data_IF_369457364796
#
_entry.id   IF_369457364796
#
_cell.length_a   1.000
_cell.length_b   1.000
_cell.length_c   1.000
_cell.angle_alpha   90.00
_cell.angle_beta   90.00
_cell.angle_gamma   90.00
#
_symmetry.space_group_name_H-M   'P 1'
#
loop_
_entity.id
_entity.type
_entity.pdbx_description
1 polymer ?
#
# COMPACT_ATOMS: atom_id res chain seq x y z
N UNK A 1 -3.04 2.21 -22.46
CA UNK A 1 -3.52 0.83 -22.71
C UNK A 1 -3.56 -0.58 -21.79
N UNK A 2 -3.01 -0.44 -20.84
CA UNK A 2 -3.23 -1.62 -19.42
C UNK A 2 -4.31 -1.62 -18.90
N UNK A 3 -5.58 -0.55 -19.05
CA UNK A 3 -6.82 -0.17 -17.95
C UNK A 3 -7.55 -1.67 -18.76
N UNK A 4 -7.80 -1.65 -20.33
CA UNK A 4 -8.67 -2.99 -21.09
C UNK A 4 -8.38 -4.00 -20.98
N UNK A 5 -6.74 -4.33 -20.05
CA UNK A 5 -6.56 -5.83 -20.17
C UNK A 5 -7.00 -6.14 -18.67
N UNK A 6 -6.84 -5.16 -17.36
CA UNK A 6 -6.90 -5.00 -16.53
C UNK A 6 -8.93 -5.48 -16.21
N UNK A 7 -9.61 -4.46 -17.14
CA UNK A 7 -11.04 -5.02 -16.97
C UNK A 7 -11.60 -6.37 -17.75
N UNK A 8 -10.84 -6.84 -18.83
CA UNK A 8 -11.36 -8.12 -18.58
C UNK A 8 -11.02 -9.30 -17.95
N UNK A 9 -10.69 -8.98 -16.56
CA UNK A 9 -10.36 -9.74 -15.86
C UNK A 9 -11.55 -9.92 -14.45
N UNK A 10 -12.37 -8.75 -14.51
CA UNK A 10 -13.49 -8.86 -13.72
C UNK A 10 -12.96 -9.15 -12.34
N UNK A 11 -11.94 -8.15 -11.73
CA UNK A 11 -11.53 -7.99 -10.32
C UNK A 11 -12.65 -7.46 -9.82
N UNK A 12 -13.30 -7.73 -8.21
CA UNK A 12 -14.08 -7.26 -7.72
C UNK A 12 -13.47 -5.71 -7.11
N UNK A 13 -14.25 -5.17 -7.40
CA UNK A 13 -14.59 -3.36 -7.34
C UNK A 13 -14.81 -3.16 -6.05
N UNK A 14 -13.46 -1.78 -5.92
CA UNK A 14 -13.06 -1.53 -4.38
C UNK A 14 -13.59 0.71 -5.06
N UNK A 15 -15.08 0.81 -4.66
CA UNK A 15 -16.21 1.78 -4.46
C UNK A 15 -15.79 2.36 -3.09
N UNK A 16 -14.55 2.06 -2.16
CA UNK A 16 -14.87 2.54 -1.14
C UNK A 16 -13.90 1.50 0.37
N UNK A 17 -14.14 1.73 1.83
CA UNK A 17 -13.78 0.93 2.24
C UNK A 17 -14.23 1.34 3.86
N UNK A 18 -14.32 0.30 4.80
CA UNK A 18 -14.72 -0.07 5.75
C UNK A 18 -13.90 0.08 7.12
N UNK A 19 -14.05 0.78 7.81
CA UNK A 19 -13.09 0.46 9.37
C UNK A 19 -13.84 0.16 10.28
N UNK A 20 -14.11 -0.46 10.99
CA UNK A 20 -14.69 -1.15 12.67
C UNK A 20 -13.79 -1.05 13.42
N UNK A 21 -14.42 -0.73 14.84
CA UNK A 21 -13.69 -0.91 16.43
C UNK A 21 -14.66 -1.25 17.16
N UNK A 22 -14.85 -2.79 17.47
CA UNK A 22 -16.13 -2.89 18.42
C UNK A 22 -17.33 -2.43 17.35
N UNK A 23 -18.38 -2.41 18.21
CA UNK A 23 -19.62 -1.95 17.70
C UNK A 23 -19.81 -0.61 16.72
N UNK A 24 -18.78 -0.09 16.60
CA UNK A 24 -18.58 0.95 15.55
C UNK A 24 -18.02 1.04 14.68
N UNK A 25 -18.67 1.66 13.56
CA UNK A 25 -18.51 1.27 11.49
C UNK A 25 -18.07 2.90 11.19
N UNK A 26 -17.29 2.94 10.62
CA UNK A 26 -17.05 3.98 9.90
C UNK A 26 -16.63 3.70 8.07
N UNK A 27 -17.82 3.96 7.49
CA UNK A 27 -17.89 4.19 5.85
C UNK A 27 -16.83 5.22 5.15
N UNK A 28 -16.39 5.03 4.31
CA UNK A 28 -15.84 5.90 3.07
C UNK A 28 -16.65 4.96 2.11
N UNK A 29 -17.31 6.55 1.28
CA UNK A 29 -17.89 6.38 -0.14
C UNK A 29 -17.07 6.94 -1.50
N UNK A 30 -15.97 6.39 -2.15
CA UNK A 30 -14.63 7.10 -3.04
C UNK A 30 -15.85 7.97 -3.92
N UNK A 31 -17.32 7.97 -3.85
CA UNK A 31 -18.08 8.76 -4.79
C UNK A 31 -18.02 10.27 -4.07
N UNK A 32 -17.95 10.16 -2.95
CA UNK A 32 -18.27 11.26 -2.03
C UNK A 32 -16.64 11.98 -1.73
N UNK A 33 -15.92 11.29 -2.24
CA UNK A 33 -14.76 12.42 -2.29
C UNK A 33 -14.61 13.92 -2.33
N UNK A 34 -13.72 14.27 -1.78
CA UNK A 34 -14.12 15.57 -2.22
C UNK A 34 -12.79 16.08 -3.43
N UNK A 35 -11.85 15.70 -3.72
CA UNK A 35 -11.17 15.79 -5.40
C UNK A 35 -11.99 15.01 -6.36
N UNK A 36 -11.86 16.10 -7.66
CA UNK A 36 -12.58 14.95 -8.99
C UNK A 36 -11.68 13.67 -9.13
N UNK A 37 -12.32 12.57 -9.83
CA UNK A 37 -11.32 12.25 -10.35
C UNK A 37 -11.93 10.65 -10.15
N UNK A 38 -11.56 9.34 -10.42
CA UNK A 38 -12.05 8.05 -10.58
C UNK A 38 -12.34 8.28 -8.70
N UNK A 39 -13.42 7.15 -8.80
CA UNK A 39 -14.13 6.83 -7.54
C UNK A 39 -14.13 5.77 -6.76
N UNK A 40 -13.56 4.76 -7.82
CA UNK A 40 -13.13 3.27 -7.59
C UNK A 40 -11.81 2.81 -8.06
N UNK A 41 -11.69 1.37 -7.93
CA UNK A 41 -10.11 0.57 -8.02
C UNK A 41 -10.64 -0.77 -7.97
N UNK A 42 -10.08 -1.25 -7.92
CA UNK A 42 -9.88 -2.78 -7.91
C UNK A 42 -9.68 -3.49 -6.51
N UNK A 43 -10.05 -4.54 -6.41
CA UNK A 43 -9.22 -5.40 -5.15
C UNK A 43 -8.92 -6.97 -5.98
N UNK A 44 -7.54 -6.66 -5.53
CA UNK A 44 -7.34 -7.87 -7.00
C UNK A 44 -6.16 -8.45 -5.77
N UNK A 45 -6.30 -10.45 -6.17
CA UNK A 45 -5.12 -11.25 -6.68
C UNK A 45 -3.95 -10.59 -7.18
N UNK A 46 -3.06 -10.18 -6.69
CA UNK A 46 -1.51 -9.88 -7.00
C UNK A 46 -0.85 -10.57 -7.84
N UNK A 47 -1.08 -12.09 -7.54
CA UNK A 47 -0.21 -13.08 -8.98
C UNK A 47 -0.73 -12.72 -10.54
N UNK A 48 -2.15 -12.64 -10.20
CA UNK A 48 -3.01 -12.43 -11.51
C UNK A 48 -3.08 -11.22 -12.03
N UNK A 49 -2.86 -9.87 -10.93
CA UNK A 49 -2.87 -8.52 -11.65
C UNK A 49 -1.65 -7.95 -12.26
N UNK A 50 -0.54 -8.46 -11.60
CA UNK A 50 0.62 -8.28 -11.48
C UNK A 50 1.30 -9.16 -13.03
N UNK A 51 0.78 -10.52 -13.69
CA UNK A 51 0.51 -11.40 -14.59
C UNK A 51 -0.42 -10.43 -15.92
N UNK A 52 -1.46 -10.28 -15.24
CA UNK A 52 -2.08 -9.69 -16.48
C UNK A 52 -1.53 -8.17 -16.96
N UNK A 53 -0.75 -7.39 -16.31
CA UNK A 53 0.17 -6.81 -17.15
C UNK A 53 1.65 -6.76 -17.65
N UNK A 54 1.98 -8.02 -17.52
CA UNK A 54 3.08 -8.75 -17.60
C UNK A 54 2.81 -9.16 -19.22
N UNK A 55 2.04 -10.09 -19.39
CA UNK A 55 1.43 -10.48 -20.57
C UNK A 55 0.96 -9.51 -21.69
N UNK A 56 0.48 -8.15 -21.06
CA UNK A 56 0.11 -7.19 -21.94
C UNK A 56 1.02 -6.81 -22.60
N UNK A 57 1.97 -6.39 -21.93
CA UNK A 57 3.31 -5.76 -22.54
C UNK A 57 4.19 -6.74 -23.21
N UNK A 58 4.11 -8.08 -23.00
CA UNK A 58 4.88 -8.76 -24.07
C UNK A 58 4.39 -8.61 -25.66
N UNK A 59 2.90 -8.71 -25.46
CA UNK A 59 1.96 -8.69 -26.90
C UNK A 59 2.24 -7.35 -27.59
N UNK A 60 2.89 -5.80 -27.04
CA UNK A 60 3.52 -4.82 -27.02
C UNK A 60 5.43 -4.99 -27.40
N UNK A 61 5.54 -6.22 -27.81
CA UNK A 61 7.05 -6.56 -27.66
C UNK A 61 8.10 -6.28 -26.79
N UNK A 62 7.54 -5.98 -25.49
CA UNK A 62 8.42 -6.21 -24.21
C UNK A 62 9.20 -6.73 -24.07
N UNK A 63 10.57 -7.22 -23.98
CA UNK A 63 10.85 -8.74 -23.52
C UNK A 63 11.01 -8.31 -21.97
N UNK A 64 10.66 -9.96 -21.60
CA UNK A 64 10.53 -9.93 -19.92
C UNK A 64 11.20 -11.40 -20.14
N UNK A 65 13.03 -11.17 -19.19
CA UNK A 65 13.07 -12.33 -19.01
C UNK A 65 12.76 -12.58 -17.10
N UNK A 66 12.36 -13.81 -17.39
CA UNK A 66 11.63 -14.23 -15.74
C UNK A 66 13.12 -15.29 -15.43
N UNK A 67 13.18 -15.48 -13.98
CA UNK A 67 13.81 -16.13 -13.33
C UNK A 67 15.78 -16.08 -13.51
N UNK A 68 15.55 -14.63 -13.67
CA UNK A 68 16.89 -13.68 -13.72
C UNK A 68 17.06 -13.05 -12.62
N UNK A 69 17.96 -13.01 -11.84
CA UNK A 69 18.76 -12.52 -10.46
C UNK A 69 19.50 -11.63 -11.13
N UNK A 70 19.42 -10.14 -10.52
CA UNK A 70 20.14 -9.17 -10.47
C UNK A 70 21.08 -9.54 -9.52
N UNK A 71 22.50 -9.36 -9.74
CA UNK A 71 23.08 -9.68 -8.41
C UNK A 71 24.46 -8.33 -8.27
N UNK A 72 24.27 -7.57 -9.59
CA UNK A 72 25.56 -6.44 -9.38
C UNK A 72 25.16 -5.32 -10.59
N UNK A 73 25.80 -4.57 -10.04
CA UNK A 73 25.39 -2.98 -10.90
C UNK A 73 26.61 -2.05 -11.03
N UNK A 74 26.94 -2.07 -12.18
CA UNK A 74 28.24 -0.89 -12.92
C UNK A 74 28.06 0.04 -13.43
N UNK A 75 28.24 1.76 -12.63
CA UNK A 75 27.39 2.69 -13.51
C UNK A 75 29.04 3.31 -13.90
N UNK A 76 28.97 4.29 -15.52
CA UNK A 76 29.93 4.49 -16.30
C UNK A 76 29.33 6.17 -16.37
N UNK A 77 29.00 6.81 -16.04
CA UNK A 77 28.04 7.95 -16.36
C UNK A 77 26.66 7.76 -16.02
N UNK A 78 25.56 7.83 -16.54
CA UNK A 78 24.48 7.44 -17.38
C UNK A 78 24.32 6.26 -17.89
N UNK A 79 25.48 5.23 -18.27
CA UNK A 79 25.43 4.37 -19.06
C UNK A 79 25.74 3.10 -17.65
N UNK A 80 25.43 1.87 -17.84
CA UNK A 80 25.57 0.60 -16.73
C UNK A 80 25.61 -0.75 -17.44
N UNK A 81 26.24 -1.43 -16.49
CA UNK A 81 26.38 -3.17 -16.86
C UNK A 81 25.83 -3.72 -15.56
N UNK A 82 24.59 -4.18 -15.78
CA UNK A 82 23.93 -5.22 -15.15
C UNK A 82 24.55 -6.38 -14.46
N UNK A 83 25.08 -6.65 -14.00
CA UNK A 83 25.46 -8.26 -13.59
C UNK A 83 24.15 -9.39 -13.25
N UNK A 84 23.80 -10.12 -14.62
CA UNK A 84 22.98 -11.33 -14.12
C UNK A 84 23.06 -12.81 -13.61
N UNK A 85 22.48 -13.11 -12.59
CA UNK A 85 22.57 -14.65 -12.63
C UNK A 85 21.49 -15.64 -12.90
N UNK A 86 21.63 -16.24 -13.55
CA UNK A 86 20.94 -17.57 -14.44
C UNK A 86 20.36 -18.63 -13.06
N UNK A 87 19.08 -19.29 -13.62
CA UNK A 87 18.97 -20.47 -12.37
C UNK A 87 20.09 -21.76 -12.33
N UNK A 88 21.00 -21.68 -13.18
CA UNK A 88 22.04 -22.51 -13.15
C UNK A 88 23.16 -21.97 -13.00
N UNK A 89 23.09 -20.84 -12.08
CA UNK A 89 24.31 -19.86 -11.43
C UNK A 89 25.14 -19.29 -12.78
N UNK A 90 24.97 -19.45 -13.98
CA UNK A 90 25.43 -19.29 -14.99
C UNK A 90 24.97 -17.49 -14.58
N UNK A 91 26.69 -16.53 -15.13
CA UNK A 91 26.52 -15.14 -15.28
C UNK A 91 26.58 -14.63 -16.24
N UNK A 92 25.76 -13.52 -16.83
CA UNK A 92 25.76 -12.94 -17.79
C UNK A 92 25.35 -11.17 -17.54
N UNK A 93 25.42 -10.06 -18.26
CA UNK A 93 25.86 -8.73 -18.58
C UNK A 93 25.42 -8.48 -19.40
N UNK A 94 24.64 -7.50 -19.03
CA UNK A 94 23.31 -6.60 -19.52
C UNK A 94 23.58 -4.62 -19.66
N UNK A 95 24.12 -4.48 -20.92
CA UNK A 95 23.97 -3.03 -21.10
C UNK A 95 22.99 -2.40 -21.03
N UNK A 96 22.88 -0.79 -20.31
CA UNK A 96 21.46 -0.10 -20.85
C UNK A 96 21.68 1.04 -19.88
N UNK A 97 21.82 2.45 -20.89
CA UNK A 97 21.19 3.50 -21.05
C UNK A 97 20.83 4.29 -19.39
N UNK A 98 19.72 3.37 -18.88
CA UNK A 98 19.26 3.78 -17.81
C UNK A 98 18.44 2.95 -17.67
N UNK A 99 18.83 2.78 -15.94
CA UNK A 99 18.22 1.44 -14.81
C UNK A 99 16.27 1.91 -14.37
N UNK A 100 15.14 1.09 -14.22
CA UNK A 100 14.46 1.74 -13.39
C UNK A 100 14.28 0.31 -12.41
N UNK A 101 14.31 0.79 -10.65
CA UNK A 101 14.52 -0.16 -10.23
C UNK A 101 13.01 -0.35 -9.49
N UNK A 102 12.12 -1.34 -9.82
CA UNK A 102 10.70 -1.49 -9.56
C UNK A 102 10.92 -3.09 -8.93
N UNK A 103 11.82 -3.23 -8.24
CA UNK A 103 11.94 -4.85 -7.35
C UNK A 103 10.97 -4.78 -6.61
N UNK A 104 10.21 -3.94 -5.76
CA UNK A 104 9.22 -3.93 -4.84
C UNK A 104 10.28 -4.10 -3.32
N UNK A 105 9.74 -4.89 -2.61
CA UNK A 105 10.26 -5.61 -1.34
C UNK A 105 11.59 -6.36 -1.57
N UNK A 106 12.02 -6.48 -3.23
CA UNK A 106 13.53 -7.30 -3.44
C UNK A 106 14.38 -6.04 -2.94
N UNK A 107 14.07 -4.75 -3.44
CA UNK A 107 15.24 -3.89 -3.02
C UNK A 107 16.69 -4.25 -3.80
N UNK A 108 16.71 -4.59 -4.72
CA UNK A 108 17.95 -4.68 -5.71
C UNK A 108 18.71 -3.43 -5.60
N UNK A 109 18.60 -2.82 -6.06
CA UNK A 109 19.68 -1.07 -6.48
C UNK A 109 19.59 -0.72 -4.56
N UNK A 110 18.53 -0.68 -4.09
CA UNK A 110 18.67 -0.27 -2.39
C UNK A 110 20.17 -0.89 -1.76
N UNK A 111 20.02 -2.10 -2.35
CA UNK A 111 20.86 -3.51 -0.81
C UNK A 111 22.16 -3.31 -2.14
N UNK A 112 22.55 -3.01 -3.51
CA UNK A 112 23.48 -3.43 -3.84
C UNK A 112 24.14 -2.08 -4.04
N UNK A 113 23.61 -0.90 -3.65
CA UNK A 113 24.18 0.72 -4.05
C UNK A 113 24.20 1.46 -1.98
N UNK A 114 24.37 0.40 -0.81
CA UNK A 114 23.89 0.97 0.18
C UNK A 114 22.51 2.12 0.36
N UNK A 115 21.27 1.74 -0.47
CA UNK A 115 20.46 3.18 -0.52
C UNK A 115 19.67 3.04 1.15
N UNK A 116 19.13 2.06 1.71
CA UNK A 116 18.38 1.54 2.58
C UNK A 116 18.94 2.33 3.61
N UNK A 117 17.48 3.05 4.29
CA UNK A 117 17.83 3.78 5.60
C UNK A 117 16.23 3.40 6.32
N UNK A 118 16.10 3.21 7.95
CA UNK A 118 15.39 2.76 8.76
C UNK A 118 14.18 3.85 8.52
N UNK A 119 13.04 3.66 8.35
CA UNK A 119 11.65 4.20 8.37
C UNK A 119 11.67 4.33 9.44
N UNK A 120 10.56 5.95 9.08
CA UNK A 120 10.27 6.69 10.42
C UNK A 120 8.61 6.14 11.05
N UNK A 121 8.74 5.03 10.39
CA UNK A 121 7.15 4.66 10.94
C UNK A 121 7.53 3.31 11.76
N UNK A 122 6.77 3.20 12.89
CA UNK A 122 6.99 2.28 13.52
C UNK A 122 7.16 0.72 13.02
N UNK A 123 7.74 -0.18 13.79
CA UNK A 123 8.25 -1.58 13.59
C UNK A 123 6.32 -2.45 13.69
N UNK A 124 6.38 -2.10 12.66
CA UNK A 124 5.33 -3.65 12.17
C UNK A 124 5.27 -4.71 11.23
N UNK A 125 4.56 -5.69 11.70
CA UNK A 125 4.79 -6.82 10.68
C UNK A 125 3.49 -7.31 10.84
N UNK A 126 3.42 -8.21 9.16
CA UNK A 126 1.69 -8.43 9.17
C UNK A 126 1.94 -10.09 8.77
N UNK A 127 0.78 -10.73 9.13
CA UNK A 127 0.64 -12.48 9.16
C UNK A 127 -0.64 -12.43 8.45
N UNK A 128 -0.18 -13.46 7.03
CA UNK A 128 -1.70 -13.34 6.15
C UNK A 128 -1.85 -14.13 5.59
N UNK A 129 -2.96 -14.60 4.91
CA UNK A 129 -2.95 -15.36 3.74
C UNK A 129 -4.17 -15.41 2.79
N UNK A 130 -4.85 -15.95 1.65
CA UNK A 130 -6.38 -16.22 0.97
C UNK A 130 -7.12 -17.59 1.64
N UNK A 131 -8.10 -17.25 2.24
CA UNK A 131 -9.08 -18.16 2.24
C UNK A 131 -10.38 -18.73 1.39
N UNK A 132 -10.89 -19.92 0.97
CA UNK A 132 -11.54 -19.78 0.08
C UNK A 132 -12.80 -19.73 1.24
N UNK A 133 -13.76 -18.16 0.65
CA UNK A 133 -14.92 -17.59 1.55
C UNK A 133 -16.14 -18.67 1.57
N UNK A 134 -16.23 -19.60 1.85
CA UNK A 134 -17.62 -20.63 2.20
C UNK A 134 -18.66 -19.59 2.30
N UNK A 135 -18.07 -18.87 3.55
CA UNK A 135 -19.32 -18.21 4.70
C UNK A 135 -19.48 -16.51 4.32
N UNK A 136 -19.11 -15.85 2.75
CA UNK A 136 -19.29 -15.18 2.39
C UNK A 136 -20.93 -14.50 2.46
N UNK A 137 -20.91 -13.15 2.67
CA UNK A 137 -22.46 -12.47 2.91
C UNK A 137 -22.80 -12.34 1.58
N UNK A 138 -23.65 -12.08 1.34
CA UNK A 138 -24.43 -11.87 0.11
C UNK A 138 -24.43 -10.19 -0.38
N UNK A 139 -24.24 -9.59 -1.16
CA UNK A 139 -23.80 -7.82 -1.51
C UNK A 139 -22.95 -7.90 -0.89
N UNK A 140 -23.06 -6.06 -0.35
CA UNK A 140 -22.30 -4.85 -0.13
C UNK A 140 -21.06 -5.73 1.21
N UNK A 141 -21.84 -6.51 2.01
CA UNK A 141 -21.28 -7.39 2.90
C UNK A 141 -20.74 -8.11 3.19
N UNK A 142 -20.32 -8.84 1.49
CA UNK A 142 -19.27 -9.81 0.84
C UNK A 142 -18.42 -9.05 0.37
N UNK A 143 -18.49 -7.95 0.11
CA UNK A 143 -17.64 -7.35 -1.44
C UNK A 143 -16.50 -5.96 -0.97
N UNK A 144 -17.17 -5.26 0.10
CA UNK A 144 -16.13 -4.67 0.96
C UNK A 144 -15.18 -4.41 1.57
N UNK A 145 -13.65 -3.98 1.42
CA UNK A 145 -12.86 -4.17 2.16
C UNK A 145 -13.40 -3.23 3.26
N UNK A 146 -12.69 -4.29 4.46
CA UNK A 146 -12.59 -4.19 6.20
C UNK A 146 -11.47 -3.91 6.88
N UNK A 147 -11.47 -2.79 7.39
CA UNK A 147 -10.10 -2.62 8.30
C UNK A 147 -11.06 -2.76 9.78
N UNK A 148 -10.57 -4.19 10.53
CA UNK A 148 -11.45 -4.25 12.12
C UNK A 148 -10.09 -4.06 13.14
N UNK A 149 -10.19 -3.01 13.67
CA UNK A 149 -9.40 -2.74 14.98
C UNK A 149 -9.46 -3.34 15.79
N UNK A 150 -8.69 -4.38 16.13
CA UNK A 150 -8.69 -4.99 17.31
C UNK A 150 -8.01 -4.48 18.72
N UNK A 151 -7.27 -4.19 18.40
CA UNK A 151 -6.54 -2.88 19.37
C UNK A 151 -6.16 -1.28 18.88
N UNK A 152 -5.54 -0.47 19.48
CA UNK A 152 -5.05 0.63 18.97
C UNK A 152 -3.52 0.91 17.83
N UNK A 153 -2.70 -0.54 17.89
CA UNK A 153 -1.94 -0.89 17.49
C UNK A 153 -1.97 -1.66 16.10
N UNK A 154 -3.26 -3.00 16.57
CA UNK A 154 -3.27 -3.76 15.79
C UNK A 154 -4.64 -4.35 15.25
N UNK A 155 -4.38 -4.27 13.54
CA UNK A 155 -6.08 -4.68 13.08
C UNK A 155 -5.80 -5.57 11.81
N UNK A 156 -7.08 -6.09 11.97
CA UNK A 156 -7.49 -7.61 10.79
C UNK A 156 -7.75 -6.42 9.48
N UNK A 157 -7.08 -7.02 8.10
CA UNK A 157 -7.78 -6.89 6.92
C UNK A 157 -8.40 -7.93 6.34
N UNK A 158 -9.94 -7.37 5.07
CA UNK A 158 -10.56 -8.60 5.02
C UNK A 158 -11.04 -8.10 3.33
N UNK A 159 -10.00 -8.63 2.58
CA UNK A 159 -10.47 -7.92 0.89
C UNK A 159 -11.09 -9.08 0.36
N UNK A 160 -12.00 -9.01 -0.15
CA UNK A 160 -12.86 -10.00 -1.02
C UNK A 160 -12.30 -9.77 -2.18
N UNK A 161 -12.24 -10.77 -3.04
CA UNK A 161 -11.67 -11.04 -4.26
C UNK A 161 -13.64 -11.35 -5.34
N UNK A 162 -13.23 -11.21 -6.64
CA UNK A 162 -14.50 -11.86 -7.41
C UNK A 162 -14.29 -13.19 -7.74
N UNK A 163 -13.21 -14.19 -7.56
CA UNK A 163 -12.98 -15.44 -7.53
C UNK A 163 -13.35 -16.45 -6.71
N UNK A 164 -14.05 -15.77 -5.16
CA UNK A 164 -14.47 -16.45 -4.03
C UNK A 164 -13.48 -16.81 -3.18
N UNK A 165 -12.60 -16.52 -3.24
CA UNK A 165 -11.57 -16.06 -2.16
C UNK A 165 -11.17 -15.00 -1.43
N UNK A 166 -10.74 -14.42 -0.28
CA UNK A 166 -11.17 -13.43 0.53
C UNK A 166 -9.42 -13.78 1.28
N UNK A 167 -8.74 -12.21 1.22
CA UNK A 167 -7.02 -12.09 1.69
C UNK A 167 -7.81 -11.93 3.14
N UNK A 168 -7.18 -12.24 4.22
CA UNK A 168 -7.27 -11.93 5.49
C UNK A 168 -5.40 -11.74 6.01
N UNK A 169 -5.41 -10.55 7.02
CA UNK A 169 -4.34 -10.89 7.53
C UNK A 169 -4.46 -9.65 8.44
N UNK A 170 -3.26 -9.82 9.50
CA UNK A 170 -3.19 -9.04 10.98
C UNK A 170 -1.52 -8.23 10.47
N UNK A 171 -2.28 -6.76 10.85
CA UNK A 171 -0.91 -5.74 11.34
C UNK A 171 -0.72 -5.82 12.99
N UNK A 172 0.07 -5.40 13.07
CA UNK A 172 0.67 -5.34 14.64
C UNK A 172 1.91 -4.51 14.76
N UNK A 173 2.43 -4.49 16.04
CA UNK A 173 3.98 -4.84 16.45
C UNK A 173 4.80 -5.46 16.23
N UNK A 174 5.88 -5.89 15.56
CA UNK A 174 6.63 -6.61 15.47
C UNK A 174 6.76 -7.78 16.65
N UNK A 175 6.93 -7.36 17.41
CA UNK A 175 6.94 -8.19 18.74
C UNK A 175 6.40 -8.86 19.40
N UNK A 176 4.58 -7.97 19.25
CA UNK A 176 3.44 -8.66 19.53
C UNK A 176 3.07 -9.90 18.08
N UNK A 177 3.38 -9.51 16.92
CA UNK A 177 2.95 -10.97 16.10
C UNK A 177 3.66 -12.09 16.60
N UNK A 178 4.83 -11.84 16.70
CA UNK A 178 6.16 -12.94 17.21
C UNK A 178 5.89 -13.48 18.70
N UNK A 179 4.97 -12.66 19.33
CA UNK A 179 4.50 -13.36 20.67
C UNK A 179 4.25 -14.67 20.33
N UNK A 180 2.96 -14.83 19.37
CA UNK A 180 2.40 -16.02 19.26
C UNK A 180 2.81 -17.30 18.68
N UNK A 181 2.75 -18.37 19.51
CA UNK A 181 3.53 -19.41 19.34
C UNK A 181 2.87 -20.20 18.06
N UNK A 182 3.80 -21.45 17.99
CA UNK A 182 3.07 -22.20 16.75
C UNK A 182 3.53 -22.61 15.89
N UNK A 183 3.33 -22.53 14.37
CA UNK A 183 3.19 -22.60 12.96
C UNK A 183 2.89 -21.31 12.88
N UNK A 184 2.75 -20.92 11.29
CA UNK A 184 2.26 -19.05 10.82
C UNK A 184 0.92 -19.70 10.67
N UNK A 185 0.28 -20.63 10.46
CA UNK A 185 -0.67 -21.33 10.16
C UNK A 185 -1.78 -21.24 11.89
N UNK A 186 -1.24 -21.52 12.89
CA UNK A 186 -1.70 -21.64 14.46
C UNK A 186 -1.73 -20.09 14.55
N UNK A 187 -0.52 -19.55 14.55
CA UNK A 187 -0.63 -18.08 15.06
C UNK A 187 -1.69 -17.27 14.31
N UNK A 188 -1.81 -17.37 12.78
CA UNK A 188 -2.85 -16.44 12.20
C UNK A 188 -4.26 -17.20 13.02
N UNK A 189 -4.63 -18.23 13.34
CA UNK A 189 -5.90 -18.78 13.91
C UNK A 189 -5.53 -18.20 15.11
N UNK A 190 -5.06 -18.70 16.22
CA UNK A 190 -4.97 -17.88 17.34
C UNK A 190 -5.27 -16.08 17.23
N UNK A 191 -4.67 -15.35 16.15
CA UNK A 191 -5.15 -14.15 16.24
C UNK A 191 -6.63 -13.82 15.81
N UNK A 192 -6.95 -14.86 15.19
CA UNK A 192 -8.41 -14.44 14.00
C UNK A 192 -9.15 -14.55 15.39
N UNK A 193 -8.90 -15.23 16.49
CA UNK A 193 -9.80 -15.02 18.02
C UNK A 193 -10.04 -13.47 18.59
N UNK A 194 -9.35 -12.53 18.13
CA UNK A 194 -9.13 -11.17 18.87
C UNK A 194 -10.35 -10.48 17.69
N UNK A 195 -10.31 -10.85 16.38
CA UNK A 195 -11.99 -10.51 15.73
C UNK A 195 -13.45 -11.03 16.01
N UNK A 196 -14.28 -10.20 17.20
CA UNK A 196 -15.30 -10.55 17.45
C UNK A 196 -16.05 -10.89 16.66
N UNK A 197 -15.74 -9.79 15.87
CA UNK A 197 -16.98 -9.86 14.07
C UNK A 197 -16.71 -11.04 12.76
N UNK A 198 -14.94 -11.18 13.34
CA UNK A 198 -14.72 -11.68 11.71
C UNK A 198 -14.13 -13.48 11.89
N UNK A 199 -14.25 -13.76 13.44
CA UNK A 199 -13.73 -15.14 14.16
C UNK A 199 -14.95 -16.13 13.49
N UNK A 200 -16.17 -16.21 13.54
CA UNK A 200 -16.98 -17.05 13.12
C UNK A 200 -16.87 -17.35 11.92
N UNK A 201 -16.67 -16.37 10.80
CA UNK A 201 -16.83 -16.33 9.15
C UNK A 201 -15.53 -17.08 8.69
N UNK A 202 -14.27 -16.91 9.47
CA UNK A 202 -12.63 -17.45 9.34
C UNK A 202 -12.88 -18.80 9.76
N UNK A 203 -13.09 -19.24 10.81
CA UNK A 203 -13.44 -20.18 11.56
C UNK A 203 -13.08 -21.77 10.74
N UNK A 204 -12.15 -22.27 11.06
CA UNK A 204 -12.20 -23.79 10.16
C UNK A 204 -12.35 -23.29 8.39
N UNK A 205 -12.21 -22.65 7.83
CA UNK A 205 -12.01 -22.29 6.63
C UNK A 205 -10.62 -22.68 6.39
N UNK A 206 -10.74 -23.05 4.42
CA UNK A 206 -9.37 -23.56 4.07
C UNK A 206 -8.39 -22.61 3.67
N UNK A 207 -7.05 -22.59 3.95
CA UNK A 207 -5.93 -21.70 3.31
C UNK A 207 -5.65 -21.79 1.94
N UNK A 208 -5.38 -20.90 1.20
CA UNK A 208 -5.19 -21.17 -0.11
C UNK A 208 -3.13 -21.68 0.02
N UNK A 209 -2.48 -21.12 0.97
CA UNK A 209 -1.41 -21.19 1.47
C UNK A 209 -1.21 -20.75 2.52
N UNK A 210 0.04 -21.63 3.22
CA UNK A 210 0.25 -21.34 4.63
C UNK A 210 0.48 -20.32 4.82
N UNK A 211 0.18 -19.10 5.58
CA UNK A 211 0.61 -18.04 6.03
C UNK A 211 1.85 -17.52 5.72
N UNK A 212 2.21 -16.32 5.46
CA UNK A 212 3.07 -15.49 5.42
C UNK A 212 3.21 -14.44 6.32
N UNK A 213 4.15 -14.03 7.11
CA UNK A 213 5.06 -13.29 8.05
C UNK A 213 5.67 -12.61 7.06
N UNK A 214 5.61 -10.94 7.09
CA UNK A 214 6.38 -9.94 6.42
C UNK A 214 6.91 -8.56 7.66
N UNK A 215 8.08 -8.93 7.99
CA UNK A 215 8.33 -8.59 9.49
C UNK A 215 8.65 -6.89 8.98
N UNK A 216 9.04 -5.78 9.61
CA UNK A 216 9.16 -4.84 9.57
C UNK A 216 9.22 -4.06 8.11
N UNK A 217 7.56 -4.34 8.11
CA UNK A 217 7.02 -3.81 6.83
C UNK A 217 7.06 -2.25 6.14
N UNK A 218 7.24 -1.37 7.11
CA UNK A 218 8.09 0.04 6.50
C UNK A 218 9.54 -0.27 6.14
N UNK A 219 9.95 0.91 4.80
CA UNK A 219 10.98 0.70 3.89
C UNK A 219 11.15 1.88 3.47
N UNK A 220 12.46 2.71 3.81
CA UNK A 220 12.88 3.99 2.90
C UNK A 220 14.48 3.57 2.11
N UNK A 221 14.60 4.47 1.48
CA UNK A 221 16.10 5.33 0.96
C UNK A 221 16.29 6.54 1.03
N UNK A 222 17.61 6.77 1.05
CA UNK A 222 18.49 7.89 1.17
C UNK A 222 18.32 8.34 0.09
N UNK A 223 17.66 8.15 -1.12
CA UNK A 223 18.08 8.51 -2.57
C UNK A 223 16.86 7.56 -3.51
N UNK A 224 15.81 8.64 -4.14
CA UNK A 224 14.70 8.08 -4.83
C UNK A 224 15.56 7.85 -6.30
N UNK A 225 16.89 8.60 -6.78
CA UNK A 225 17.42 8.40 -7.87
C UNK A 225 19.36 8.60 -7.88
N UNK A 226 19.73 8.55 -9.00
CA UNK A 226 21.29 9.01 -9.29
C UNK A 226 21.48 8.91 -10.60
N UNK A 227 22.86 9.34 -10.90
CA UNK A 227 22.95 8.96 -12.74
C UNK A 227 22.89 7.93 -12.85
N UNK A 228 21.96 7.72 -14.15
CA UNK A 228 21.47 6.37 -15.20
C UNK A 228 20.27 5.38 -14.05
N UNK A 229 19.67 6.10 -12.97
CA UNK A 229 18.91 5.42 -12.26
C UNK A 229 17.78 5.98 -11.67
N UNK A 230 16.78 5.36 -11.37
CA UNK A 230 15.59 5.42 -10.49
C UNK A 230 15.02 4.48 -9.62
N UNK A 231 14.46 4.57 -8.43
CA UNK A 231 14.03 3.90 -7.76
C UNK A 231 11.88 4.21 -7.58
N UNK A 232 11.44 2.92 -7.89
CA UNK A 232 9.66 3.02 -8.08
C UNK A 232 9.21 2.55 -7.35
N UNK A 233 7.83 2.56 -7.19
CA UNK A 233 7.45 1.37 -5.88
C UNK A 233 7.79 1.30 -4.40
N UNK A 234 7.72 -0.06 -3.87
CA UNK A 234 8.40 -0.39 -2.58
C UNK A 234 9.75 -0.13 -3.01
N UNK A 235 10.36 -0.52 -3.97
CA UNK A 235 11.54 -0.32 -4.06
C UNK A 235 12.27 0.74 -3.82
N UNK A 236 11.59 2.36 -3.90
CA UNK A 236 11.87 3.67 -2.89
C UNK A 236 11.15 3.76 -1.79
N UNK A 237 10.23 3.39 -1.66
CA UNK A 237 9.25 3.62 -0.34
C UNK A 237 8.30 2.59 0.00
N UNK A 238 8.02 2.08 1.34
CA UNK A 238 6.80 1.57 1.60
C UNK A 238 6.26 1.76 3.32
N UNK A 239 5.30 2.54 3.33
CA UNK A 239 4.72 3.34 4.53
C UNK A 239 4.05 2.02 5.59
N UNK A 240 2.82 1.66 4.70
CA UNK A 240 2.12 0.43 5.94
C UNK A 240 0.87 0.38 4.96
N UNK A 241 0.33 -1.11 4.99
CA UNK A 241 -0.72 -1.49 4.19
C UNK A 241 -2.34 -0.77 4.30
N UNK A 242 -2.05 -0.01 5.27
CA UNK A 242 -3.21 0.48 6.13
C UNK A 242 -4.19 1.12 5.61
N UNK A 243 -3.78 1.94 4.54
CA UNK A 243 -4.52 3.22 3.80
C UNK A 243 -4.34 2.35 2.01
N UNK A 244 -3.73 1.14 1.84
CA UNK A 244 -3.24 0.74 0.44
C UNK A 244 -3.16 1.27 -0.25
N UNK A 245 -1.84 2.32 0.18
CA UNK A 245 -1.38 3.16 -1.16
C UNK A 245 -0.05 2.31 -1.58
N UNK A 246 0.44 1.30 -1.67
CA UNK A 246 1.44 0.99 -2.16
C UNK A 246 1.17 0.76 -3.93
N UNK A 247 -0.16 0.74 -4.62
CA UNK A 247 -0.09 0.43 -5.78
C UNK A 247 -0.04 1.79 -6.24
N UNK A 248 -1.05 2.73 -5.55
CA UNK A 248 -0.69 4.26 -6.01
C UNK A 248 0.66 4.84 -6.41
N UNK A 249 1.53 4.79 -5.04
CA UNK A 249 2.68 4.97 -5.16
C UNK A 249 3.79 4.07 -6.65
N UNK A 250 3.55 3.09 -6.57
CA UNK A 250 3.64 2.42 -7.63
C UNK A 250 3.86 2.71 -9.33
N UNK A 251 2.60 2.63 -9.26
CA UNK A 251 1.70 3.24 -10.63
C UNK A 251 2.19 4.65 -10.43
N UNK A 252 2.50 6.16 -9.94
CA UNK A 252 2.31 7.26 -10.40
C UNK A 252 4.02 7.64 -10.47
N UNK A 253 4.96 6.88 -9.40
CA UNK A 253 6.47 7.10 -9.57
C UNK A 253 6.86 6.64 -11.00
N UNK A 254 6.12 5.22 -11.15
CA UNK A 254 6.95 4.21 -12.61
C UNK A 254 6.47 5.63 -13.90
N UNK A 255 5.07 6.22 -13.81
CA UNK A 255 4.98 7.46 -14.91
C UNK A 255 5.69 8.34 -14.58
N UNK A 256 5.82 8.97 -13.77
CA UNK A 256 6.73 10.20 -13.87
C UNK A 256 7.84 9.69 -14.12
N UNK A 257 8.64 8.60 -13.39
CA UNK A 257 10.04 8.51 -14.07
C UNK A 257 10.04 8.43 -15.37
N UNK A 258 8.88 7.39 -15.94
CA UNK A 258 9.24 7.21 -17.19
C UNK A 258 8.72 8.02 -18.89
N UNK A 259 8.28 9.19 -17.94
CA UNK A 259 8.08 10.45 -18.70
C UNK A 259 9.45 11.14 -18.66
N UNK A 260 10.28 11.17 -17.46
CA UNK A 260 11.42 11.90 -17.20
C UNK A 260 12.93 11.18 -18.00
N UNK A 261 12.47 9.69 -18.08
CA UNK A 261 13.11 8.78 -19.05
C UNK A 261 13.40 9.59 -20.17
N UNK A 262 12.22 9.44 -21.32
CA UNK A 262 12.15 9.83 -22.03
C UNK A 262 13.11 11.23 -22.73
N UNK A 263 12.16 12.01 -21.39
CA UNK A 263 12.89 13.26 -22.13
C UNK A 263 14.70 13.18 -22.11
N UNK A 264 14.82 12.83 -20.95
CA UNK A 264 16.50 12.53 -20.94
C UNK A 264 17.16 12.07 -22.04
N UNK A 265 16.46 10.94 -22.62
CA UNK A 265 17.09 9.80 -23.22
C UNK A 265 16.96 10.48 -25.13
N UNK A 266 16.03 11.52 -25.15
CA UNK A 266 15.58 12.71 -25.78
C UNK A 266 17.04 13.69 -25.98
N UNK A 267 17.53 13.65 -25.16
CA UNK A 267 18.93 14.57 -25.03
C UNK A 267 18.19 16.12 -24.36
N UNK A 268 17.05 16.13 -23.83
CA UNK A 268 16.73 17.02 -22.52
C UNK A 268 17.61 16.78 -21.56
N UNK A 269 17.23 18.26 -20.84
CA UNK A 269 17.91 17.90 -19.42
C UNK A 269 16.65 18.01 -18.30
N UNK A 270 16.85 16.96 -18.11
CA UNK A 270 15.54 16.47 -16.29
C UNK A 270 15.61 17.01 -15.35
N UNK A 271 15.43 17.60 -14.53
CA UNK A 271 15.96 18.26 -12.72
C UNK A 271 15.16 17.34 -11.98
N UNK A 272 15.59 15.47 -12.06
CA UNK A 272 14.86 14.42 -11.00
C UNK A 272 14.87 14.76 -9.64
N UNK A 273 15.66 16.11 -9.25
CA UNK A 273 15.29 16.57 -7.55
C UNK A 273 13.59 17.18 -7.44
N UNK A 274 13.48 18.35 -8.44
CA UNK A 274 12.01 18.58 -8.51
C UNK A 274 10.81 18.08 -9.03
N UNK A 275 11.44 17.67 -10.51
CA UNK A 275 10.83 16.93 -11.13
C UNK A 275 10.09 15.48 -10.59
N UNK A 276 11.02 14.94 -9.66
CA UNK A 276 10.74 13.34 -9.40
C UNK A 276 10.86 12.97 -8.17
N UNK A 277 11.95 13.71 -7.47
CA UNK A 277 12.11 13.15 -5.84
C UNK A 277 11.16 14.11 -5.13
N UNK A 278 11.05 15.63 -5.09
CA UNK A 278 9.92 16.41 -4.19
C UNK A 278 8.95 15.86 -4.67
N UNK A 279 8.54 15.42 -5.81
CA UNK A 279 7.05 15.00 -6.22
C UNK A 279 6.57 13.85 -5.27
N UNK A 280 7.46 12.79 -5.30
CA UNK A 280 7.13 12.07 -5.14
C UNK A 280 7.04 11.96 -3.57
N UNK A 281 7.57 13.01 -2.54
CA UNK A 281 7.93 13.06 -1.09
C UNK A 281 6.68 13.87 -0.21
N UNK A 282 5.78 14.47 -1.90
CA UNK A 282 5.14 15.16 -1.29
C UNK A 282 4.04 14.30 -0.70
N UNK A 283 3.56 13.57 -1.87
CA UNK A 283 2.75 12.36 -2.00
C UNK A 283 2.99 11.14 -0.50
N UNK A 284 4.04 11.12 -0.53
CA UNK A 284 4.85 9.94 0.75
C UNK A 284 4.16 10.97 2.42
N UNK A 285 4.58 12.07 2.09
CA UNK A 285 4.74 13.04 3.94
C UNK A 285 2.97 12.94 4.01
N UNK A 286 2.20 12.79 3.15
CA UNK A 286 0.84 13.29 3.11
C UNK A 286 0.28 11.37 4.17
N UNK A 287 0.51 10.51 3.41
CA UNK A 287 0.02 9.09 3.66
C UNK A 287 0.78 9.26 5.53
N UNK A 288 2.33 9.27 5.03
CA UNK A 288 3.20 8.84 6.26
C UNK A 288 2.28 9.36 7.25
N UNK A 289 2.04 10.97 7.32
CA UNK A 289 1.47 11.53 8.14
C UNK A 289 -0.14 10.92 8.66
N UNK A 290 -0.96 10.57 7.91
CA UNK A 290 -2.08 9.77 8.00
C UNK A 290 -1.95 8.13 8.72
N UNK A 291 -0.46 7.61 8.59
CA UNK A 291 -0.36 6.07 9.12
C UNK A 291 0.37 6.43 10.45
N UNK A 292 0.40 7.27 10.67
CA UNK A 292 1.37 8.00 12.32
C UNK A 292 0.26 8.23 13.23
N UNK A 293 -0.75 9.26 12.49
CA UNK A 293 -1.84 9.80 13.23
C UNK A 293 -2.75 8.83 13.11
N UNK A 294 -2.77 7.37 12.43
CA UNK A 294 -3.59 6.29 12.85
C UNK A 294 -3.23 5.71 14.01
N UNK A 295 -1.66 5.12 14.26
CA UNK A 295 -1.24 4.80 15.46
C UNK A 295 -0.97 5.38 16.75
N UNK A 296 -1.39 6.73 16.43
CA UNK A 296 -1.58 7.99 17.74
C UNK A 296 -2.90 7.46 18.22
N UNK A 297 -3.62 6.75 17.51
CA UNK A 297 -5.14 6.88 17.65
C UNK A 297 -6.21 8.37 17.17
N UNK A 298 -5.36 9.22 16.72
CA UNK A 298 -6.04 10.31 16.23
C UNK A 298 -7.33 10.19 15.03
N UNK A 299 -6.92 9.65 14.02
CA UNK A 299 -7.68 9.49 12.82
C UNK A 299 -8.66 8.50 13.48
N UNK A 300 -8.80 7.34 14.59
CA UNK A 300 -9.14 6.66 14.78
C UNK A 300 -10.50 7.55 15.56
N UNK A 301 -9.96 8.00 16.16
CA UNK A 301 -10.77 9.31 17.13
C UNK A 301 -11.79 10.27 15.94
N UNK A 302 -11.05 10.36 14.88
CA UNK A 302 -12.03 11.07 14.16
C UNK A 302 -12.96 10.01 13.17
N UNK A 303 -12.36 8.92 12.87
CA UNK A 303 -13.56 8.00 12.10
C UNK A 303 -14.49 7.31 12.43
N UNK A 304 -14.28 7.23 14.07
CA UNK A 304 -15.26 6.68 15.13
C UNK A 304 -15.98 8.09 15.58
N UNK A 305 -15.77 9.01 15.24
CA UNK A 305 -16.80 10.35 15.93
C UNK A 305 -18.30 10.06 15.92
N UNK A 306 -18.96 10.59 16.68
CA UNK A 306 -20.66 10.60 16.85
C UNK A 306 -20.80 11.98 16.22
N UNK A 307 -20.23 12.78 16.08
CA UNK A 307 -20.48 14.20 15.25
C UNK A 307 -19.89 13.81 13.23
N UNK A 308 -20.42 13.23 12.58
CA UNK A 308 -19.72 12.62 11.35
C UNK A 308 -19.96 14.32 10.69
N UNK A 309 -18.71 14.97 10.26
CA UNK A 309 -18.48 16.18 9.89
C UNK A 309 -18.41 15.99 8.34
N UNK A 310 -19.57 16.15 7.20
CA UNK A 310 -19.37 15.36 6.13
C UNK A 310 -18.18 16.08 5.08
N UNK A 311 -18.23 16.97 5.49
CA UNK A 311 -16.87 18.06 4.46
C UNK A 311 -15.69 17.63 4.84
N UNK A 312 -15.19 17.61 6.52
CA UNK A 312 -14.20 16.71 6.32
C UNK A 312 -14.00 15.23 6.42
N UNK A 313 -15.18 14.59 6.13
CA UNK A 313 -15.14 12.77 5.73
C UNK A 313 -14.89 13.02 4.11
N UNK A 314 -15.48 13.63 3.41
CA UNK A 314 -15.15 13.90 1.89
C UNK A 314 -13.69 14.70 2.17
N UNK A 315 -13.18 15.11 2.88
CA UNK A 315 -11.47 15.41 2.47
C UNK A 315 -10.22 14.27 2.60
N UNK A 316 -10.76 13.52 3.98
CA UNK A 316 -9.98 12.44 4.00
C UNK A 316 -10.46 11.34 3.51
N UNK A 317 -11.51 11.29 2.68
CA UNK A 317 -12.10 10.08 1.66
C UNK A 317 -11.02 10.38 0.62
N UNK A 318 -10.70 11.72 0.01
CA UNK A 318 -10.13 12.01 -0.68
C UNK A 318 -8.57 11.27 -0.83
N UNK A 319 -7.89 11.55 0.45
CA UNK A 319 -6.81 10.70 1.14
C UNK A 319 -6.76 9.74 0.83
N UNK A 320 -8.03 8.57 1.26
CA UNK A 320 -8.01 7.63 1.36
C UNK A 320 -8.02 6.47 -0.20
N UNK A 321 -8.59 7.43 -1.30
CA UNK A 321 -8.83 7.53 -2.48
C UNK A 321 -7.45 7.64 -3.22
N UNK A 322 -6.13 8.10 -3.02
CA UNK A 322 -5.12 8.01 -3.11
C UNK A 322 -4.38 9.43 -3.89
N UNK A 323 -5.73 10.73 -3.66
CA UNK A 323 -5.42 12.04 -4.40
C UNK A 323 -4.88 12.74 -3.26
N UNK A 324 -3.39 12.37 -2.87
CA UNK A 324 -2.56 13.12 -2.32
C UNK A 324 -2.05 14.00 -2.38
N UNK A 325 -2.03 14.17 -3.88
CA UNK A 325 -1.08 15.59 -4.69
C UNK A 325 -2.13 16.61 -4.81
N UNK A 326 -3.71 16.52 -4.49
CA UNK A 326 -4.16 17.20 -4.74
C UNK A 326 -3.99 18.83 -3.40
N UNK A 327 -3.21 19.60 -3.88
CA UNK A 327 -3.02 20.74 -2.41
C UNK A 327 -4.66 21.98 -2.23
N UNK A 328 -6.12 21.78 -3.24
CA UNK A 328 -7.08 22.24 -2.58
C UNK A 328 -7.10 21.70 -1.67
N UNK A 329 -7.35 20.34 -1.45
CA UNK A 329 -8.01 19.30 -0.51
C UNK A 329 -6.77 19.77 0.85
N UNK A 330 -7.64 20.47 1.72
CA UNK A 330 -6.94 21.07 3.32
C UNK A 330 -6.22 20.20 3.55
N UNK A 331 -6.89 18.73 3.90
CA UNK A 331 -6.64 17.32 4.52
C UNK A 331 -5.16 16.68 3.66
N UNK A 332 -5.06 17.67 2.52
CA UNK A 332 -3.66 17.54 1.89
C UNK A 332 -2.65 18.41 2.16
N UNK A 333 -3.20 19.89 1.74
CA UNK A 333 -2.12 20.90 2.17
C UNK A 333 -1.47 21.24 3.50
N UNK A 334 -2.51 20.81 4.12
CA UNK A 334 -1.96 20.82 5.75
C UNK A 334 -2.21 19.99 6.83
N UNK A 335 -2.03 18.40 6.17
CA UNK A 335 -2.47 17.21 6.24
C UNK A 335 -1.62 17.52 8.28
N UNK A 336 -0.90 17.45 8.60
CA UNK A 336 0.08 17.80 10.02
C UNK A 336 -0.54 17.94 11.19
N UNK A 337 -1.23 19.21 10.63
CA UNK A 337 -1.98 20.15 11.63
C UNK A 337 -3.38 19.68 11.66
N UNK A 338 -3.95 19.71 10.56
CA UNK A 338 -5.50 19.51 10.81
C UNK A 338 -6.17 18.48 10.88
N UNK A 339 -5.42 16.98 10.70
CA UNK A 339 -5.58 15.41 11.38
C UNK A 339 -5.28 15.76 13.07
N UNK A 340 -4.45 16.46 13.54
CA UNK A 340 -4.45 16.28 15.08
C UNK A 340 -5.68 17.45 15.65
N UNK A 341 -5.67 18.43 14.61
CA UNK A 341 -6.61 19.53 15.33
C UNK A 341 -7.89 18.95 15.37
N UNK A 342 -8.82 18.29 14.35
CA UNK A 342 -9.60 18.14 14.59
C UNK A 342 -9.83 16.53 15.37
N UNK A 343 -9.11 15.87 15.60
CA UNK A 343 -9.08 14.80 16.75
C UNK A 343 -9.20 15.47 17.74
N UNK A 344 -8.13 16.44 18.11
CA UNK A 344 -8.70 17.32 19.33
C UNK A 344 -10.09 18.01 20.13
N UNK A 345 -10.58 18.39 18.70
CA UNK A 345 -11.93 18.84 18.69
C UNK A 345 -12.58 17.92 19.28
N UNK A 346 -12.80 16.54 18.33
CA UNK A 346 -13.68 15.68 18.88
C UNK A 346 -13.40 14.96 19.92
N UNK A 347 -12.42 15.00 20.73
CA UNK A 347 -12.02 14.70 22.07
C UNK A 347 -13.16 15.34 23.25
N UNK A 348 -12.36 16.72 22.86
CA UNK A 348 -13.28 17.91 23.62
C UNK A 348 -14.86 17.69 23.48
N UNK A 349 -15.59 17.33 22.44
CA UNK A 349 -16.70 16.97 22.43
C UNK A 349 -16.85 16.01 23.18
N UNK A 350 -16.46 14.84 23.25
CA UNK A 350 -16.63 13.78 23.58
C UNK A 350 -16.53 14.31 25.39
N UNK A 351 -15.91 14.62 25.76
CA UNK A 351 -15.30 15.11 27.43
C UNK A 351 -16.99 16.09 27.73
N UNK A 352 -16.72 17.11 27.14
CA UNK A 352 -17.99 17.71 27.77
C UNK A 352 -19.84 16.95 27.71
N UNK A 353 -19.75 16.01 26.35
CA UNK A 353 -20.92 15.56 26.70
C UNK A 353 -21.04 14.75 27.99
N UNK A 354 -20.37 13.81 28.40
CA UNK A 354 -19.57 12.78 29.25
C UNK A 354 -20.10 14.15 30.49
N UNK A 355 -19.87 15.28 30.71
CA UNK A 355 -19.87 15.90 32.19
C UNK A 355 -21.45 16.59 32.03
N UNK A 356 -22.33 16.68 31.02
CA UNK A 356 -23.38 16.90 31.14
C UNK A 356 -24.56 15.98 31.39
N UNK A 357 -24.16 14.36 31.24
CA UNK A 357 -25.29 13.50 31.45
C UNK A 357 -24.69 12.98 32.90
#
# INVERSE_FOLDING_TARGET
>A
GLLEALKKRNYEVKAGARFMRGDKICNFDFSKKFTEGWDWTWQVPRADFDKALTDELETWGVNIDFEKEVVGVDFNGSDSITTIKDVDGSLSAISAKFIVDSSGHGRVLPRLLDLDKPSDIGRHSSIFTHVKDTKRPQGREGTIITFDIVSLETWLWVIPFSNGYTSIGFVGPSDYIESFQGSHTEKLQEMMKLSEYYFDRFEGLEYEFEPVIIKNIAKSVKKLYGEGFVLTGNSAEFLDPVFSSGVTFATESSLVASKLIAKQLAGETVDWENEYAEYMKEGVNVFATYVKEWYTGNLQTIFFDSNDNPTIKAQICAVLAGYVWDKENPFVKNHHRLVKTVARIAEMEKEADKSIG
#
